data_IF_062854359798
#
_entry.id   IF_062854359798
#
_cell.length_a   1.000
_cell.length_b   1.000
_cell.length_c   1.000
_cell.angle_alpha   90.00
_cell.angle_beta   90.00
_cell.angle_gamma   90.00
#
_symmetry.space_group_name_H-M   'P 1'
#
loop_
_entity.id
_entity.type
_entity.pdbx_description
1 polymer ?
#
# COMPACT_ATOMS: atom_id res chain seq x y z
N UNK A 1 -21.03 19.60 16.22
CA UNK A 1 -19.79 19.87 16.47
C UNK A 1 -18.73 20.42 15.17
N UNK A 2 -18.10 21.26 14.73
CA UNK A 2 -17.21 21.32 13.60
C UNK A 2 -17.05 19.30 13.15
N UNK A 3 -16.28 18.90 14.38
CA UNK A 3 -15.60 17.58 14.32
C UNK A 3 -17.02 16.40 13.56
N UNK A 4 -18.04 16.68 14.13
CA UNK A 4 -18.74 15.76 13.83
C UNK A 4 -19.59 15.99 12.36
N UNK A 5 -19.72 17.47 11.92
CA UNK A 5 -19.72 17.29 10.35
C UNK A 5 -18.60 17.15 9.65
N UNK A 6 -17.20 16.98 10.01
CA UNK A 6 -16.06 16.22 9.51
C UNK A 6 -16.26 14.89 9.19
N UNK A 7 -16.55 14.60 10.24
CA UNK A 7 -17.05 12.66 10.26
C UNK A 7 -17.92 12.19 9.55
N UNK A 8 -18.88 12.87 9.01
CA UNK A 8 -20.56 12.99 8.45
C UNK A 8 -19.80 13.14 7.13
N UNK A 9 -18.92 14.14 7.15
CA UNK A 9 -18.89 14.54 5.44
C UNK A 9 -17.63 13.11 4.85
N UNK A 10 -16.48 13.12 5.74
CA UNK A 10 -15.82 11.57 5.57
C UNK A 10 -16.95 10.31 5.51
N UNK A 11 -17.43 10.54 6.11
CA UNK A 11 -18.21 9.14 5.48
C UNK A 11 -18.87 9.20 4.55
N UNK A 12 -19.85 10.19 3.81
CA UNK A 12 -20.52 10.55 2.89
C UNK A 12 -19.48 10.01 1.74
N UNK A 13 -18.29 11.11 1.38
CA UNK A 13 -16.99 11.03 1.00
C UNK A 13 -16.58 9.26 0.51
N UNK A 14 -16.40 8.67 1.27
CA UNK A 14 -16.03 7.31 1.19
C UNK A 14 -17.38 6.70 0.59
N UNK A 15 -18.54 6.44 0.27
CA UNK A 15 -19.64 6.28 0.13
C UNK A 15 -20.06 6.53 -1.82
N UNK A 16 -18.75 7.65 -2.30
CA UNK A 16 -19.36 8.47 -3.48
C UNK A 16 -17.54 8.30 -4.39
N UNK A 17 -17.99 8.21 -5.86
CA UNK A 17 -16.60 8.60 -6.23
C UNK A 17 -16.13 9.95 -6.90
N UNK A 18 -15.32 9.90 -7.90
CA UNK A 18 -14.92 11.11 -8.49
C UNK A 18 -15.21 12.35 -7.98
N UNK A 19 -15.72 13.68 -8.69
CA UNK A 19 -15.49 14.92 -8.52
C UNK A 19 -16.08 15.44 -6.87
N UNK A 20 -17.33 14.75 -6.99
CA UNK A 20 -18.18 14.34 -5.48
C UNK A 20 -17.39 14.33 -4.28
N UNK A 21 -16.68 13.06 -4.52
CA UNK A 21 -16.09 12.43 -3.22
C UNK A 21 -14.76 13.33 -2.90
N UNK A 22 -14.08 14.03 -4.25
CA UNK A 22 -13.02 15.68 -3.70
C UNK A 22 -13.63 16.55 -2.99
N UNK A 23 -15.04 17.26 -3.37
CA UNK A 23 -15.69 17.83 -2.77
C UNK A 23 -16.00 17.94 -1.40
N UNK A 24 -16.36 16.60 -0.68
CA UNK A 24 -17.20 16.11 0.45
C UNK A 24 -15.82 15.76 1.37
N UNK A 25 -14.70 15.44 0.77
CA UNK A 25 -13.59 15.50 1.67
C UNK A 25 -12.52 16.92 2.18
N UNK A 26 -12.79 17.88 0.78
CA UNK A 26 -12.44 18.91 1.12
C UNK A 26 -13.14 19.86 1.97
N UNK A 27 -14.28 19.64 2.41
CA UNK A 27 -15.31 20.10 3.52
C UNK A 27 -15.15 19.55 4.80
N UNK A 28 -15.07 18.33 4.69
CA UNK A 28 -14.22 17.84 5.65
C UNK A 28 -13.26 18.22 6.18
N UNK A 29 -12.35 18.33 5.66
CA UNK A 29 -10.66 18.87 6.18
C UNK A 29 -11.41 20.24 6.14
N UNK A 30 -11.92 21.40 5.66
CA UNK A 30 -12.43 22.70 6.34
C UNK A 30 -12.94 22.41 7.85
N UNK A 31 -13.66 21.84 7.87
CA UNK A 31 -14.42 21.41 9.42
C UNK A 31 -13.46 20.66 10.15
N UNK A 32 -12.80 20.21 10.10
CA UNK A 32 -11.34 19.15 11.51
C UNK A 32 -10.89 20.70 11.36
N UNK A 33 -10.07 21.22 10.66
CA UNK A 33 -9.28 22.69 10.57
C UNK A 33 -10.09 23.53 11.52
N UNK A 34 -11.38 23.64 11.69
CA UNK A 34 -11.91 24.86 12.33
C UNK A 34 -12.20 23.76 13.54
N UNK A 35 -12.32 22.39 13.92
CA UNK A 35 -12.61 22.06 15.16
C UNK A 35 -11.28 21.92 15.68
N UNK A 36 -10.32 22.08 15.23
CA UNK A 36 -8.55 22.20 15.78
C UNK A 36 -8.29 23.66 16.18
N UNK A 37 -8.77 24.71 16.09
CA UNK A 37 -8.90 25.72 16.09
C UNK A 37 -9.04 26.28 17.67
N UNK A 38 -9.85 25.28 17.83
CA UNK A 38 -11.10 25.45 19.78
C UNK A 38 -10.18 24.00 20.38
N UNK A 39 -10.33 23.08 19.98
CA UNK A 39 -9.81 21.60 20.42
C UNK A 39 -8.71 21.93 20.54
N UNK A 40 -7.88 21.90 21.36
CA UNK A 40 -6.10 22.30 21.29
C UNK A 40 -5.52 21.30 22.15
N UNK A 41 -4.37 21.09 21.82
CA UNK A 41 -3.40 19.86 22.56
C UNK A 41 -3.80 19.47 23.79
N UNK A 42 -3.33 21.11 24.98
CA UNK A 42 -3.47 21.23 25.85
C UNK A 42 -4.54 21.09 26.71
N UNK A 43 -5.98 21.47 25.80
CA UNK A 43 -7.00 21.12 26.85
C UNK A 43 -7.83 19.96 26.32
N UNK A 44 -7.75 19.58 25.67
CA UNK A 44 -8.19 18.13 25.07
C UNK A 44 -7.36 17.28 24.40
N UNK A 45 -6.48 16.85 24.71
CA UNK A 45 -5.48 15.73 24.30
C UNK A 45 -5.84 14.91 23.12
N UNK A 46 -6.52 14.17 23.61
CA UNK A 46 -6.98 12.44 22.94
C UNK A 46 -8.21 13.45 21.50
N UNK A 47 -8.97 14.19 22.27
CA UNK A 47 -10.34 14.60 20.84
C UNK A 47 -8.97 15.19 19.76
N UNK A 48 -8.46 16.23 20.46
CA UNK A 48 -7.42 16.86 19.76
C UNK A 48 -6.59 16.27 18.53
N UNK A 49 -5.80 14.68 19.34
CA UNK A 49 -5.04 14.00 18.04
C UNK A 49 -6.56 13.09 17.57
N UNK A 50 -7.47 12.97 18.25
CA UNK A 50 -8.37 12.30 16.74
C UNK A 50 -8.81 13.28 15.78
N UNK A 51 -9.47 14.13 16.15
CA UNK A 51 -9.45 15.23 14.77
C UNK A 51 -8.12 15.56 13.78
N UNK A 52 -6.74 15.01 14.60
CA UNK A 52 -5.85 15.88 14.09
C UNK A 52 -5.57 14.26 12.46
N UNK A 53 -5.69 12.95 13.26
CA UNK A 53 -5.52 11.77 12.46
C UNK A 53 -6.87 11.59 11.43
N UNK A 54 -7.69 11.91 11.74
CA UNK A 54 -9.30 12.31 10.85
C UNK A 54 -8.98 13.21 9.49
N UNK A 55 -8.29 14.28 10.18
CA UNK A 55 -7.94 15.54 9.37
C UNK A 55 -6.35 14.90 8.07
N UNK A 56 -5.93 14.14 8.45
CA UNK A 56 -4.80 13.58 8.32
C UNK A 56 -5.09 12.48 6.90
N UNK A 57 -6.19 11.32 7.17
CA UNK A 57 -6.96 10.95 6.34
C UNK A 57 -7.69 11.51 5.23
N UNK A 58 -8.32 12.59 5.27
CA UNK A 58 -8.97 13.33 4.48
C UNK A 58 -8.11 13.92 3.67
N UNK A 59 -6.78 14.12 4.07
CA UNK A 59 -6.03 14.90 3.18
C UNK A 59 -5.32 13.98 2.42
N UNK A 60 -4.80 13.02 2.53
CA UNK A 60 -4.25 11.80 2.03
C UNK A 60 -5.58 11.41 0.99
N UNK A 61 -6.91 11.32 1.16
CA UNK A 61 -8.00 10.88 0.13
C UNK A 61 -7.74 11.78 -0.60
N UNK A 62 -7.71 13.48 -0.71
CA UNK A 62 -7.39 13.96 -1.84
C UNK A 62 -6.58 14.17 -2.25
N UNK A 63 -5.05 13.75 -1.66
CA UNK A 63 -3.64 13.83 -2.46
C UNK A 63 -3.75 12.41 -3.58
N UNK A 64 -4.59 11.70 -3.15
CA UNK A 64 -4.20 10.30 -4.04
C UNK A 64 -5.51 10.99 -5.02
N UNK A 65 -5.85 11.36 -5.21
CA UNK A 65 -7.13 11.79 -5.95
C UNK A 65 -6.62 12.74 -7.15
N UNK A 66 -5.69 13.59 -6.08
CA UNK A 66 -4.96 14.90 -7.21
C UNK A 66 -3.96 14.83 -8.07
N UNK A 67 -3.08 15.37 -8.72
CA UNK A 67 -2.18 15.46 -9.25
C UNK A 67 -0.97 16.82 -9.53
N UNK A 68 -0.07 16.64 -9.31
CA UNK A 68 1.10 17.86 -9.72
C UNK A 68 1.38 18.34 -7.79
N UNK A 69 1.90 19.32 -8.12
CA UNK A 69 2.59 20.53 -6.53
C UNK A 69 1.05 20.11 -5.62
N UNK A 70 -0.20 20.08 -5.67
CA UNK A 70 -1.18 19.87 -5.19
C UNK A 70 -1.03 18.66 -4.54
N UNK A 71 -0.84 17.51 -5.24
CA UNK A 71 -1.35 16.52 -4.47
C UNK A 71 -0.31 16.28 -3.38
N UNK A 72 1.28 16.39 -3.88
CA UNK A 72 2.30 16.74 -2.78
C UNK A 72 1.92 17.17 -1.76
N UNK A 73 1.31 18.35 -1.59
CA UNK A 73 1.28 19.12 -0.38
C UNK A 73 0.03 18.74 0.10
N UNK A 74 -0.63 18.65 -0.31
CA UNK A 74 -2.52 17.72 0.51
C UNK A 74 -1.56 15.95 1.32
N UNK A 75 -0.61 15.42 0.28
CA UNK A 75 0.18 14.17 1.20
C UNK A 75 1.05 14.71 2.07
N UNK A 76 2.09 15.97 1.98
CA UNK A 76 2.45 16.13 3.03
C UNK A 76 2.19 16.89 4.52
N UNK A 77 0.58 17.54 3.84
CA UNK A 77 0.34 17.69 5.51
C UNK A 77 -0.62 16.54 5.65
N UNK A 78 -1.40 15.76 5.14
CA UNK A 78 -1.84 14.35 5.68
C UNK A 78 -0.15 13.80 6.57
N UNK A 79 0.74 13.79 6.24
CA UNK A 79 1.73 13.25 7.18
C UNK A 79 1.82 14.06 8.52
N UNK A 80 2.14 15.38 8.23
CA UNK A 80 2.06 15.55 9.25
C UNK A 80 1.00 16.18 10.43
N UNK A 81 -0.36 15.87 9.90
CA UNK A 81 -1.36 15.69 10.69
C UNK A 81 -1.25 14.19 11.18
N UNK A 82 -1.01 13.39 11.05
CA UNK A 82 -0.55 12.17 11.44
C UNK A 82 0.52 12.03 12.43
N UNK A 83 1.64 12.58 12.06
CA UNK A 83 2.57 12.87 13.13
C UNK A 83 2.12 13.13 14.55
N UNK A 84 1.21 14.65 13.94
CA UNK A 84 0.64 15.42 15.35
C UNK A 84 -0.56 14.56 16.35
N UNK A 85 -1.20 13.29 15.55
CA UNK A 85 -1.84 12.53 16.63
C UNK A 85 -1.02 11.60 17.30
N UNK A 86 -0.46 11.21 16.68
CA UNK A 86 0.75 10.51 17.01
C UNK A 86 1.83 10.73 18.46
N UNK A 87 1.67 12.15 18.43
CA UNK A 87 1.92 13.09 19.42
C UNK A 87 1.50 12.73 20.91
N UNK A 88 0.63 12.06 21.12
CA UNK A 88 -0.82 11.78 22.17
C UNK A 88 -1.18 10.26 22.11
N UNK A 89 -1.15 9.83 20.63
CA UNK A 89 -1.44 8.50 20.82
C UNK A 89 0.17 7.78 21.19
N UNK A 90 0.11 7.15 21.87
CA UNK A 90 1.32 6.34 22.23
C UNK A 90 1.66 4.77 22.12
N UNK A 91 1.57 3.73 21.73
CA UNK A 91 1.79 2.71 22.11
C UNK A 91 1.11 2.22 23.39
N UNK A 92 1.92 2.82 24.35
CA UNK A 92 1.74 2.54 25.74
C UNK A 92 0.42 2.96 26.31
N UNK A 93 -0.29 4.26 25.83
CA UNK A 93 -1.62 4.47 26.50
C UNK A 93 -2.69 4.39 25.68
N UNK A 94 -2.82 4.01 23.73
CA UNK A 94 -3.52 3.92 22.98
C UNK A 94 -2.94 3.00 21.72
N UNK A 95 -2.42 1.63 22.34
CA UNK A 95 -2.06 0.96 21.14
C UNK A 95 -2.66 0.94 19.54
N UNK A 96 -4.01 0.31 19.95
CA UNK A 96 -5.02 0.25 18.75
C UNK A 96 -5.01 1.96 18.23
N UNK A 97 -5.49 3.20 18.71
CA UNK A 97 -5.56 4.00 17.92
C UNK A 97 -3.95 4.61 17.34
N UNK A 98 -2.93 4.33 18.21
CA UNK A 98 -1.09 4.60 17.39
C UNK A 98 -1.52 3.89 16.49
N UNK A 99 -1.45 2.12 16.51
CA UNK A 99 -1.38 1.44 15.48
C UNK A 99 -1.74 1.78 13.96
N UNK A 100 -3.49 2.26 13.90
CA UNK A 100 -3.83 2.78 13.36
C UNK A 100 -3.53 3.98 12.32
N UNK A 101 -3.24 5.02 13.14
CA UNK A 101 -2.35 6.12 12.91
C UNK A 101 -0.72 5.84 11.87
N UNK A 102 -0.27 4.46 12.93
CA UNK A 102 1.01 4.01 11.98
C UNK A 102 0.67 3.71 10.83
N UNK A 103 -0.33 2.65 10.48
CA UNK A 103 -0.20 1.99 9.27
C UNK A 103 -0.95 3.26 8.09
N UNK A 104 -1.57 4.70 8.48
CA UNK A 104 -2.61 5.47 7.81
C UNK A 104 -1.06 6.42 7.37
N UNK A 105 -0.14 7.08 8.36
CA UNK A 105 1.19 7.39 8.13
C UNK A 105 2.02 6.47 7.27
N UNK A 106 2.01 5.71 7.10
CA UNK A 106 3.26 4.38 6.21
C UNK A 106 2.13 4.75 4.54
N UNK A 107 0.73 4.45 4.86
CA UNK A 107 -0.24 4.83 3.12
C UNK A 107 0.38 6.18 2.92
N UNK A 108 0.30 7.36 3.29
CA UNK A 108 0.24 8.83 3.08
C UNK A 108 1.67 8.81 2.46
N UNK A 109 2.70 8.24 3.47
CA UNK A 109 3.92 8.07 2.97
C UNK A 109 4.56 7.68 1.89
N UNK A 110 3.79 6.44 1.45
CA UNK A 110 4.56 5.71 0.33
C UNK A 110 3.50 6.27 -0.68
N UNK A 111 2.21 7.05 -0.59
CA UNK A 111 2.07 7.42 -1.88
C UNK A 111 2.71 9.02 -2.16
N UNK A 112 3.45 9.34 -1.06
CA UNK A 112 4.44 10.71 -1.48
C UNK A 112 5.80 10.20 -2.14
N UNK A 113 6.55 9.04 -1.50
CA UNK A 113 7.12 8.39 -2.20
C UNK A 113 6.67 8.02 -3.67
N UNK A 114 5.69 7.65 -3.95
CA UNK A 114 5.45 7.43 -5.72
C UNK A 114 5.69 8.61 -6.31
N UNK A 115 5.41 9.82 -5.85
CA UNK A 115 5.46 10.97 -6.96
C UNK A 115 6.55 11.55 -6.28
N UNK A 116 7.45 11.00 -5.50
CA UNK A 116 8.76 11.93 -5.56
C UNK A 116 9.94 11.52 -6.49
N UNK A 117 10.84 12.26 -6.54
CA UNK A 117 12.12 11.88 -7.24
C UNK A 117 12.65 10.74 -6.33
N UNK A 118 13.88 10.43 -7.29
CA UNK A 118 14.49 8.83 -6.49
C UNK A 118 15.00 8.90 -4.86
N UNK A 119 15.77 9.80 -4.58
CA UNK A 119 16.72 9.84 -3.77
C UNK A 119 15.50 10.54 -2.00
N UNK A 120 14.42 10.98 -2.31
CA UNK A 120 13.26 11.31 -1.66
C UNK A 120 12.40 10.23 -1.27
N UNK A 121 11.73 9.78 -2.45
CA UNK A 121 11.32 8.39 -3.00
C UNK A 121 11.74 7.34 -1.74
N UNK A 122 12.99 7.30 -2.07
CA UNK A 122 13.55 6.32 -0.86
C UNK A 122 13.48 6.38 0.04
N UNK A 123 13.86 7.30 0.73
CA UNK A 123 13.47 8.06 2.21
C UNK A 123 11.92 7.86 2.60
N UNK A 124 11.27 8.05 1.80
CA UNK A 124 9.75 8.44 2.43
C UNK A 124 9.00 6.77 2.11
N UNK A 125 9.64 5.99 1.43
CA UNK A 125 9.00 4.18 1.02
C UNK A 125 9.86 3.55 2.75
N UNK A 126 11.33 4.04 2.88
CA UNK A 126 11.80 3.70 3.93
C UNK A 126 11.07 4.30 5.44
N UNK A 127 10.25 5.72 5.58
CA UNK A 127 9.96 5.52 6.43
C UNK A 127 8.21 5.00 6.33
N UNK A 128 7.79 5.03 5.34
CA UNK A 128 6.85 3.87 5.38
C UNK A 128 6.54 2.83 5.80
N UNK A 129 7.21 2.10 5.07
CA UNK A 129 8.19 0.65 6.07
C UNK A 129 7.98 0.74 7.60
N UNK A 130 9.35 1.56 7.91
CA UNK A 130 8.95 1.51 9.45
C UNK A 130 7.70 2.38 10.32
N UNK A 131 6.52 3.05 9.61
CA UNK A 131 5.49 2.80 10.36
C UNK A 131 4.63 1.93 10.28
N UNK A 132 4.62 0.93 9.24
CA UNK A 132 3.66 -0.43 9.07
C UNK A 132 4.26 -0.85 9.71
N UNK A 133 5.96 -0.93 10.02
CA UNK A 133 6.10 -2.66 11.27
C UNK A 133 5.97 -1.75 12.51
N UNK A 134 5.82 -0.70 12.80
CA UNK A 134 5.38 0.09 13.78
C UNK A 134 3.87 0.04 14.68
N UNK A 135 2.86 -0.35 13.45
CA UNK A 135 1.49 -0.80 13.70
C UNK A 135 1.66 -2.43 14.02
N UNK A 136 2.58 -3.40 13.06
CA UNK A 136 2.50 -4.53 13.22
C UNK A 136 3.41 -5.23 14.36
N UNK A 137 3.39 -3.93 15.54
CA UNK A 137 3.61 -4.69 17.04
C UNK A 137 2.42 -4.64 17.96
N UNK A 138 1.31 -4.18 17.47
CA UNK A 138 -0.14 -4.12 17.95
C UNK A 138 -0.87 -4.97 17.31
N UNK A 139 -1.01 -4.49 15.72
CA UNK A 139 -2.11 -6.11 14.82
C UNK A 139 -0.81 -7.24 14.83
N UNK A 140 -1.69 -8.27 14.87
CA UNK A 140 -1.32 -9.51 14.87
C UNK A 140 -1.85 -9.97 14.17
N UNK A 141 -1.44 -11.35 13.53
CA UNK A 141 -2.17 -12.14 13.48
C UNK A 141 -3.35 -12.81 14.25
N UNK A 142 -3.14 -13.25 15.62
CA UNK A 142 -4.13 -13.70 16.11
C UNK A 142 -5.29 -12.15 16.94
N UNK A 143 -4.37 -11.27 16.65
CA UNK A 143 -5.04 -9.82 17.42
C UNK A 143 -5.36 -8.60 16.44
N UNK A 144 -6.78 -8.52 15.81
CA UNK A 144 -7.21 -8.28 14.54
C UNK A 144 -6.58 -8.60 13.43
N UNK A 145 -6.50 -9.88 12.78
CA UNK A 145 -6.21 -10.90 11.93
C UNK A 145 -6.40 -9.75 10.27
N UNK A 146 -7.31 -8.98 10.09
CA UNK A 146 -7.97 -8.20 8.97
C UNK A 146 -6.79 -6.71 8.93
N UNK A 147 -6.67 -6.43 10.06
CA UNK A 147 -5.61 -5.23 9.92
C UNK A 147 -4.44 -5.50 9.41
N UNK A 148 -3.94 -6.50 10.59
CA UNK A 148 -2.27 -6.90 10.31
C UNK A 148 -1.87 -7.62 8.69
N UNK A 149 -3.09 -8.56 8.24
CA UNK A 149 -2.84 -9.03 6.64
C UNK A 149 -2.76 -7.77 6.13
N UNK A 150 -3.48 -6.45 6.23
CA UNK A 150 -3.98 -5.15 5.45
C UNK A 150 -2.51 -4.83 5.45
N UNK A 151 -2.28 -4.59 6.51
CA UNK A 151 -0.56 -4.23 7.10
C UNK A 151 0.45 -4.53 6.18
N UNK A 152 0.31 -5.94 6.68
CA UNK A 152 1.62 -7.04 5.83
C UNK A 152 1.61 -7.21 4.41
N UNK A 153 0.32 -6.58 4.00
CA UNK A 153 0.06 -6.14 2.05
C UNK A 153 0.88 -5.03 1.98
N UNK A 154 0.61 -4.09 2.86
CA UNK A 154 1.06 -2.50 2.59
C UNK A 154 2.16 -2.36 2.94
N UNK A 155 3.10 -2.79 3.81
CA UNK A 155 4.58 -3.11 3.70
C UNK A 155 5.37 -3.70 3.00
N UNK A 156 4.82 -4.89 2.07
CA UNK A 156 5.22 -5.47 0.67
C UNK A 156 5.07 -4.28 -0.27
N UNK A 157 4.01 -3.73 -0.14
CA UNK A 157 3.99 -2.63 -1.56
C UNK A 157 4.89 -1.25 -1.14
N UNK A 158 5.27 -0.76 0.01
CA UNK A 158 6.14 -0.20 0.25
C UNK A 158 7.65 -0.31 -0.18
N UNK A 159 8.13 -2.04 0.43
CA UNK A 159 9.22 -2.33 0.30
C UNK A 159 9.61 -2.79 -1.09
N UNK A 160 8.70 -3.15 -2.09
CA UNK A 160 8.41 -3.81 -3.21
C UNK A 160 8.93 -2.58 -4.09
N UNK A 161 8.34 -0.70 -3.92
CA UNK A 161 7.97 0.29 -4.69
C UNK A 161 9.74 0.49 -4.05
N UNK A 162 10.43 0.21 -3.30
CA UNK A 162 11.65 0.58 -2.64
C UNK A 162 12.98 -0.04 -3.34
N UNK A 163 13.04 -1.69 -3.23
CA UNK A 163 13.69 -2.33 -4.07
C UNK A 163 13.55 -2.08 -5.36
N UNK A 164 12.49 -1.86 -6.29
CA UNK A 164 12.68 -1.67 -7.40
C UNK A 164 13.36 -0.28 -8.29
N UNK A 165 13.72 0.58 -7.18
CA UNK A 165 14.30 1.95 -7.08
C UNK A 165 15.74 1.52 -6.48
N UNK A 166 15.79 0.47 -6.10
CA UNK A 166 17.07 0.64 -5.31
C UNK A 166 18.22 -0.74 -6.21
N UNK A 167 19.42 -0.41 -6.38
CA UNK A 167 20.33 -1.23 -7.13
C UNK A 167 21.30 -2.30 -5.83
N UNK A 168 21.93 -3.23 -6.49
CA UNK A 168 22.71 -3.92 -5.67
C UNK A 168 21.96 -5.04 -5.01
N UNK A 169 22.69 -5.66 -3.36
CA UNK A 169 22.38 -6.38 -2.88
C UNK A 169 20.92 -5.60 -2.01
N UNK A 170 21.00 -4.77 -1.53
CA UNK A 170 19.69 -4.15 -0.91
C UNK A 170 18.68 -4.36 -1.78
N UNK A 171 18.44 -4.31 -3.12
CA UNK A 171 16.96 -4.23 -3.73
C UNK A 171 16.98 -5.66 -3.66
N UNK A 172 17.93 -6.63 -3.48
CA UNK A 172 17.67 -7.97 -3.78
C UNK A 172 17.06 -8.50 -2.47
N UNK A 173 17.82 -7.91 -1.40
CA UNK A 173 16.78 -7.70 0.13
C UNK A 173 15.92 -7.48 0.64
N UNK A 174 15.43 -5.76 -0.01
CA UNK A 174 14.04 -5.39 0.06
C UNK A 174 12.69 -6.35 -0.81
N UNK A 175 13.25 -6.91 -2.05
CA UNK A 175 12.14 -7.48 -2.79
C UNK A 175 12.44 -9.00 -1.72
N UNK A 176 13.22 -9.42 -1.39
CA UNK A 176 12.69 -10.60 -0.36
C UNK A 176 11.65 -10.63 0.92
N UNK A 177 12.56 -8.98 1.07
CA UNK A 177 11.21 -8.68 2.43
C UNK A 177 9.84 -8.24 2.01
N UNK A 178 9.66 -8.13 0.85
CA UNK A 178 7.89 -7.49 0.45
C UNK A 178 7.25 -8.50 -0.24
N UNK A 179 8.30 -9.84 -0.61
CA UNK A 179 7.28 -11.48 -0.91
C UNK A 179 7.18 -12.28 0.15
N UNK A 180 7.83 -11.79 1.51
CA UNK A 180 7.89 -12.44 3.09
C UNK A 180 6.46 -11.61 3.17
N UNK A 181 6.62 -10.24 3.24
CA UNK A 181 5.21 -9.63 4.16
C UNK A 181 3.91 -9.80 3.08
N UNK A 182 4.02 -10.19 1.81
CA UNK A 182 2.91 -10.64 0.77
C UNK A 182 2.49 -12.01 1.58
N UNK A 183 3.14 -13.02 1.67
CA UNK A 183 3.26 -14.35 1.84
C UNK A 183 2.55 -14.49 3.28
N UNK A 184 2.80 -13.38 4.40
CA UNK A 184 2.04 -13.62 6.02
C UNK A 184 0.60 -12.84 5.31
N UNK A 185 0.11 -11.81 4.48
CA UNK A 185 -1.04 -11.49 4.75
C UNK A 185 -1.83 -12.70 3.82
N UNK A 186 -1.56 -13.08 3.07
CA UNK A 186 -2.01 -14.45 2.22
C UNK A 186 -2.65 -15.11 3.00
N UNK A 187 -1.78 -15.30 4.49
CA UNK A 187 -2.74 -16.30 5.33
C UNK A 187 -3.72 -16.10 6.20
N UNK A 188 -4.41 -14.80 5.88
CA UNK A 188 -5.68 -14.16 6.47
C UNK A 188 -6.63 -13.67 5.33
N UNK A 189 -5.95 -13.31 4.17
CA UNK A 189 -6.40 -13.08 2.59
C UNK A 189 -6.62 -14.44 2.22
N UNK A 190 -8.30 -14.63 2.21
CA UNK A 190 -7.84 -16.24 1.00
C UNK A 190 -9.06 -15.96 0.09
N UNK A 191 -8.79 -16.63 -0.93
CA UNK A 191 -9.69 -16.40 -2.02
C UNK A 191 -11.35 -16.65 -1.46
N UNK A 192 -11.69 -17.23 -0.77
CA UNK A 192 -13.05 -17.87 -0.21
C UNK A 192 -13.55 -16.48 0.15
N UNK A 193 -12.85 -15.58 1.47
CA UNK A 193 -13.31 -14.68 2.65
C UNK A 193 -13.40 -13.35 2.05
N UNK A 194 -11.94 -13.80 1.30
CA UNK A 194 -11.79 -11.82 0.80
C UNK A 194 -11.35 -12.29 -0.53
N UNK A 195 -11.69 -12.73 -1.53
CA UNK A 195 -11.19 -12.80 -3.37
C UNK A 195 -10.74 -11.43 -3.64
N UNK A 196 -10.79 -10.52 -3.95
CA UNK A 196 -10.18 -9.25 -4.13
C UNK A 196 -9.09 -8.86 -3.54
N UNK A 197 -9.34 -8.99 -2.31
CA UNK A 197 -8.00 -8.59 -1.25
C UNK A 197 -6.69 -9.89 -2.05
N UNK A 198 -7.22 -10.93 -1.67
CA UNK A 198 -6.13 -12.01 -2.05
C UNK A 198 -5.59 -11.71 -3.59
N UNK A 199 -6.73 -11.73 -4.35
CA UNK A 199 -6.01 -11.56 -6.26
C UNK A 199 -5.38 -10.08 -5.92
N UNK A 200 -5.49 -9.42 -5.47
CA UNK A 200 -4.16 -8.10 -5.40
C UNK A 200 -3.37 -8.35 -4.81
N UNK A 201 -3.13 -9.41 -3.49
CA UNK A 201 -1.92 -9.18 -2.76
C UNK A 201 -1.15 -10.82 -3.49
N UNK A 202 -2.03 -11.55 -4.37
CA UNK A 202 -1.24 -12.69 -5.20
C UNK A 202 -0.59 -11.97 -6.89
N UNK A 203 -1.10 -10.82 -7.02
CA UNK A 203 -0.40 -10.08 -8.00
C UNK A 203 0.88 -9.19 -7.78
N UNK A 204 0.33 -8.94 -6.37
CA UNK A 204 1.66 -7.83 -6.12
C UNK A 204 2.89 -8.80 -5.55
N UNK A 205 2.79 -9.79 -4.99
CA UNK A 205 3.33 -11.10 -4.25
C UNK A 205 3.92 -11.43 -5.69
N UNK A 206 3.60 -11.64 -6.82
CA UNK A 206 3.98 -11.99 -8.15
C UNK A 206 5.15 -10.76 -8.85
N UNK A 207 4.32 -9.26 -8.52
CA UNK A 207 5.18 -8.29 -9.36
C UNK A 207 6.71 -8.48 -8.36
N UNK A 208 6.55 -8.82 -6.94
CA UNK A 208 7.97 -8.52 -6.38
C UNK A 208 8.64 -9.96 -6.92
N UNK A 209 8.20 -11.47 -6.74
CA UNK A 209 8.89 -12.38 -7.29
C UNK A 209 9.78 -12.37 -8.61
N UNK A 210 8.67 -11.57 -9.87
CA UNK A 210 9.59 -11.24 -10.78
C UNK A 210 10.76 -10.20 -10.65
N UNK A 211 10.19 -8.62 -9.99
CA UNK A 211 11.32 -8.02 -10.19
C UNK A 211 12.74 -8.37 -8.74
N UNK A 212 12.63 -9.70 -7.92
CA UNK A 212 13.74 -10.24 -7.39
C UNK A 212 14.31 -11.46 -8.40
N UNK A 213 13.38 -12.12 -9.05
CA UNK A 213 14.03 -13.02 -10.24
C UNK A 213 15.01 -12.11 -11.17
N UNK A 214 14.63 -10.85 -12.02
CA UNK A 214 15.00 -10.80 -12.64
C UNK A 214 16.58 -10.09 -12.58
N UNK A 215 16.80 -9.89 -11.32
CA UNK A 215 17.97 -9.72 -10.21
C UNK A 215 18.39 -10.40 -9.67
N UNK A 216 18.16 -11.69 -9.78
CA UNK A 216 18.55 -12.52 -9.22
C UNK A 216 19.57 -13.85 -10.03
N UNK A 217 20.36 -14.54 -9.66
CA UNK A 217 21.63 -15.64 -10.99
C UNK A 217 20.38 -16.77 -11.48
N UNK A 218 20.78 -16.90 -11.94
CA UNK A 218 20.19 -17.63 -13.00
C UNK A 218 19.23 -18.98 -12.42
N UNK A 219 20.02 -19.78 -11.68
CA UNK A 219 19.14 -20.66 -11.02
C UNK A 219 18.35 -20.08 -10.25
N UNK A 220 18.25 -19.29 -9.33
CA UNK A 220 17.53 -19.00 -8.63
C UNK A 220 16.57 -17.66 -9.63
N UNK A 221 16.52 -17.25 -10.42
CA UNK A 221 16.14 -16.56 -11.31
C UNK A 221 14.18 -17.14 -12.32
N UNK A 222 15.15 -18.05 -12.88
CA UNK A 222 14.11 -19.14 -13.33
C UNK A 222 13.15 -19.89 -11.97
N UNK A 223 13.62 -20.25 -10.82
CA UNK A 223 12.76 -20.32 -9.48
C UNK A 223 11.61 -19.31 -9.09
N UNK A 224 11.88 -18.30 -8.97
CA UNK A 224 11.33 -17.04 -8.75
C UNK A 224 10.39 -16.59 -9.85
N UNK A 225 10.09 -16.66 -11.13
CA UNK A 225 9.71 -16.73 -12.25
C UNK A 225 8.39 -17.62 -12.21
N UNK A 226 8.72 -18.95 -12.06
CA UNK A 226 7.94 -19.89 -12.06
C UNK A 226 6.92 -19.80 -10.91
N UNK A 227 7.71 -19.35 -9.63
CA UNK A 227 6.67 -18.93 -8.56
C UNK A 227 5.74 -17.40 -9.29
N UNK A 228 6.17 -16.37 -9.46
CA UNK A 228 5.76 -15.57 -9.75
C UNK A 228 4.65 -16.06 -10.95
N UNK A 229 4.92 -16.60 -11.76
CA UNK A 229 3.97 -16.77 -12.98
C UNK A 229 2.82 -17.56 -12.04
N UNK A 230 2.94 -18.46 -11.31
CA UNK A 230 2.03 -19.73 -10.26
C UNK A 230 0.64 -17.88 -9.56
N UNK A 231 1.69 -17.54 -8.68
CA UNK A 231 0.84 -16.07 -8.31
C UNK A 231 -0.24 -15.57 -9.22
N UNK A 232 0.90 -14.87 -10.14
CA UNK A 232 -0.22 -14.43 -11.51
C UNK A 232 -1.33 -15.36 -11.95
N UNK A 233 -1.32 -16.71 -12.07
CA UNK A 233 -2.48 -17.68 -12.38
C UNK A 233 -3.38 -17.59 -11.15
N UNK A 234 -2.70 -17.42 -9.69
CA UNK A 234 -4.32 -17.64 -9.02
C UNK A 234 -4.74 -16.04 -8.69
N UNK A 235 -4.07 -15.01 -9.22
CA UNK A 235 -4.78 -13.63 -9.29
C UNK A 235 -6.07 -13.77 -10.36
N UNK A 236 -5.66 -14.25 -11.79
CA UNK A 236 -6.39 -14.74 -12.36
C UNK A 236 -7.89 -15.64 -12.45
N UNK A 237 -7.74 -16.03 -11.15
CA UNK A 237 -8.92 -16.92 -10.89
C UNK A 237 -9.82 -15.61 -10.45
N UNK A 238 -9.60 -14.63 -9.78
CA UNK A 238 -10.69 -13.62 -9.53
C UNK A 238 -10.79 -12.44 -10.50
N UNK A 239 -9.35 -12.11 -10.67
CA UNK A 239 -9.99 -11.23 -12.33
C UNK A 239 -9.66 -11.77 -13.37
N UNK A 240 -10.89 -11.54 -13.92
CA UNK A 240 -11.48 -11.72 -14.70
C UNK A 240 -11.85 -10.71 -16.15
N UNK A 241 -11.86 -10.84 -17.18
CA UNK A 241 -12.03 -9.70 -18.59
C UNK A 241 -13.63 -9.21 -18.18
N UNK A 242 -14.38 -9.61 -17.92
CA UNK A 242 -15.85 -9.54 -17.54
C UNK A 242 -16.26 -8.41 -16.38
N UNK A 243 -15.18 -8.99 -15.25
CA UNK A 243 -15.45 -8.54 -14.11
C UNK A 243 -14.90 -7.23 -13.16
N UNK A 244 -13.18 -7.39 -14.14
CA UNK A 244 -12.15 -6.66 -14.08
C UNK A 244 -11.03 -6.32 -14.92
N UNK A 245 -12.10 -5.97 -16.50
CA UNK A 245 -10.88 -5.65 -17.35
C UNK A 245 -9.59 -5.07 -16.77
N UNK A 246 -9.37 -4.10 -16.48
CA UNK A 246 -8.43 -3.50 -16.38
C UNK A 246 -7.38 -4.47 -15.64
N UNK A 247 -7.85 -5.05 -14.47
CA UNK A 247 -6.67 -5.38 -13.50
C UNK A 247 -6.18 -6.83 -14.32
N UNK A 248 -7.52 -7.77 -14.99
CA UNK A 248 -7.19 -8.85 -15.84
C UNK A 248 -5.75 -8.57 -16.97
N UNK A 249 -5.95 -7.48 -17.81
CA UNK A 249 -5.14 -6.93 -18.83
C UNK A 249 -3.94 -6.78 -18.11
N UNK A 250 -3.69 -6.04 -17.15
CA UNK A 250 -2.48 -5.81 -16.25
C UNK A 250 -1.67 -7.17 -16.04
N UNK A 251 -2.28 -7.68 -15.35
CA UNK A 251 -2.07 -9.13 -14.84
C UNK A 251 -1.39 -9.95 -16.12
N UNK A 252 -2.57 -10.18 -17.17
CA UNK A 252 -2.05 -10.98 -18.29
C UNK A 252 -0.61 -10.47 -19.36
N UNK A 253 -0.54 -8.90 -19.31
CA UNK A 253 0.70 -8.35 -19.54
C UNK A 253 1.75 -8.97 -18.45
N UNK A 254 1.50 -8.68 -17.79
CA UNK A 254 2.87 -9.10 -16.65
C UNK A 254 3.34 -10.90 -16.79
N UNK A 255 2.51 -11.63 -16.78
CA UNK A 255 2.25 -12.97 -16.96
C UNK A 255 3.58 -12.94 -18.77
N UNK A 256 3.19 -12.22 -20.12
CA UNK A 256 3.85 -12.19 -20.94
C UNK A 256 5.40 -11.41 -20.63
N UNK A 257 5.37 -10.65 -19.91
CA UNK A 257 6.89 -10.21 -18.86
C UNK A 257 7.71 -11.31 -18.41
N UNK A 258 6.78 -11.80 -17.63
CA UNK A 258 7.47 -13.12 -16.72
C UNK A 258 7.74 -14.31 -17.57
N UNK A 259 7.23 -14.47 -18.80
CA UNK A 259 7.40 -15.70 -19.58
C UNK A 259 8.81 -15.37 -20.61
N UNK A 260 8.57 -13.92 -21.50
CA UNK A 260 9.70 -13.42 -21.80
C UNK A 260 10.97 -13.53 -21.32
N UNK A 261 10.81 -12.98 -19.92
CA UNK A 261 12.38 -12.98 -19.18
C UNK A 261 12.94 -14.34 -18.93
N UNK A 262 11.90 -15.31 -18.41
CA UNK A 262 12.17 -16.87 -17.99
C UNK A 262 12.90 -17.25 -19.34
N UNK A 263 12.16 -17.29 -21.00
CA UNK A 263 13.19 -17.53 -21.89
C UNK A 263 14.11 -16.93 -22.42
N UNK A 264 14.38 -16.11 -21.95
CA UNK A 264 15.50 -14.90 -22.14
C UNK A 264 17.03 -15.86 -20.91
N UNK A 265 16.20 -16.79 -20.42
CA UNK A 265 17.24 -17.49 -19.17
C UNK A 265 17.11 -19.04 -19.63
N UNK A 266 16.10 -19.56 -20.20
CA UNK A 266 16.08 -21.30 -20.41
C UNK A 266 17.24 -21.61 -21.20
N UNK A 267 17.24 -22.50 -21.44
CA UNK A 267 17.48 -23.57 -22.82
C UNK A 267 16.23 -23.25 -23.87
N UNK A 268 17.56 -23.80 -25.09
CA UNK A 268 16.63 -23.07 -26.44
C UNK A 268 15.51 -23.71 -26.87
N UNK A 269 14.65 -25.14 -26.52
CA UNK A 269 13.86 -25.49 -26.47
C UNK A 269 12.74 -25.09 -25.80
N UNK A 270 13.12 -24.95 -24.36
CA UNK A 270 12.00 -24.45 -23.07
C UNK A 270 11.98 -22.65 -23.66
N UNK A 271 12.62 -21.95 -24.07
CA UNK A 271 12.48 -20.60 -24.61
C UNK A 271 11.49 -20.25 -25.73
N UNK A 272 11.64 -21.38 -26.55
CA UNK A 272 10.70 -21.21 -27.91
C UNK A 272 9.14 -21.68 -27.37
N UNK A 273 8.94 -22.49 -25.54
CA UNK A 273 7.73 -22.58 -25.74
C UNK A 273 6.97 -21.29 -24.86
N UNK A 274 8.05 -20.96 -23.71
CA UNK A 274 7.70 -19.73 -23.47
C UNK A 274 7.40 -18.75 -24.19
N UNK A 275 8.05 -18.25 -25.30
CA UNK A 275 7.91 -17.40 -26.29
C UNK A 275 6.43 -17.43 -26.53
N UNK A 276 5.89 -18.14 -26.78
CA UNK A 276 4.71 -18.60 -27.62
C UNK A 276 3.44 -18.44 -26.90
N UNK A 277 3.81 -18.96 -25.38
CA UNK A 277 3.45 -18.26 -24.50
C UNK A 277 2.87 -17.28 -23.75
N UNK A 278 3.64 -16.11 -24.39
CA UNK A 278 4.04 -15.26 -23.76
C UNK A 278 2.90 -13.72 -24.89
N UNK A 279 2.16 -14.40 -25.87
CA UNK A 279 1.70 -13.76 -27.20
C UNK A 279 -0.04 -13.99 -27.11
#
# INVERSE_FOLDING_TARGET
TQNNIGNTLKEQAASVEGPEAARLFGEAAAAYRRALSVLTRDSMPEDWATTQHSLGYVLQEQGVRTNGSEAIRLLSDAVAAYKQALSIRTREQLPLHWAMTQNDLGNALQAQGARAEASEATRLLSEAAAAYNAALLVFTREFMPRQWAMTQHNLGSALHEQGTRTDGPEALKLLGEAVAAYRQALLVRTREQMPQAWAITQNNLANALQAQGTRADKPESLRLLEEALTAYRQSLLVFTREQTPRLWAMTKHNVGSALQEQGTRADWLEAQRLFREAV
#
